data_IF_255735752403
#
_entry.id   IF_255735752403
#
_cell.length_a   1.000
_cell.length_b   1.000
_cell.length_c   1.000
_cell.angle_alpha   90.00
_cell.angle_beta   90.00
_cell.angle_gamma   90.00
#
_symmetry.space_group_name_H-M   'P 1'
#
loop_
_entity.id
_entity.type
_entity.pdbx_description
1 polymer ?
#
# COMPACT_ATOMS: atom_id res chain seq x y z
N UNK A 1 35.56 22.42 -0.54
CA UNK A 1 35.61 21.01 0.17
C UNK A 1 34.53 20.09 -0.03
N UNK A 2 34.11 19.54 -1.16
CA UNK A 2 33.09 18.88 -0.99
C UNK A 2 32.96 17.17 -0.35
N UNK A 3 32.30 17.07 0.60
CA UNK A 3 32.22 15.92 1.39
C UNK A 3 31.83 14.58 0.52
N UNK A 4 33.14 13.54 0.53
CA UNK A 4 32.49 12.18 -0.29
C UNK A 4 31.52 11.84 0.66
N UNK A 5 30.24 11.52 0.48
CA UNK A 5 29.39 10.81 0.80
C UNK A 5 29.57 9.15 0.10
N UNK A 6 30.40 8.43 1.23
CA UNK A 6 30.87 6.97 1.66
C UNK A 6 29.45 6.19 0.90
N UNK A 7 29.31 5.58 -0.50
CA UNK A 7 28.90 4.68 -0.78
C UNK A 7 28.29 3.45 -0.15
N UNK A 8 27.10 3.40 0.62
CA UNK A 8 26.89 2.21 1.34
C UNK A 8 26.57 1.04 0.35
N UNK A 9 27.24 0.04 0.40
CA UNK A 9 27.13 -1.09 -0.80
C UNK A 9 26.98 -2.06 0.71
N UNK A 10 25.52 -2.28 0.73
CA UNK A 10 25.44 -3.35 1.38
C UNK A 10 23.84 -3.87 1.44
N UNK A 11 22.98 -4.79 2.13
CA UNK A 11 21.85 -4.48 2.72
C UNK A 11 21.05 -3.28 3.15
N UNK A 12 20.26 -2.62 2.19
CA UNK A 12 19.85 -1.52 2.66
C UNK A 12 19.59 -1.73 3.90
N UNK A 13 19.52 -0.76 4.88
CA UNK A 13 18.63 -0.52 6.18
C UNK A 13 17.23 -0.71 6.27
N UNK A 14 16.34 -1.75 6.21
CA UNK A 14 14.43 -1.15 5.77
C UNK A 14 14.32 -0.46 6.74
N UNK A 15 13.57 0.72 6.75
CA UNK A 15 12.77 2.25 7.53
C UNK A 15 11.90 1.40 8.34
N UNK A 16 12.53 1.00 9.36
CA UNK A 16 11.22 1.13 10.26
C UNK A 16 9.97 1.84 10.73
N UNK A 17 9.06 2.22 10.09
CA UNK A 17 8.10 3.16 10.48
C UNK A 17 7.13 2.61 11.33
N UNK A 18 7.44 3.69 12.63
CA UNK A 18 6.64 3.42 13.76
C UNK A 18 5.38 3.75 13.57
N UNK A 19 4.42 2.66 14.36
CA UNK A 19 3.37 1.99 14.12
C UNK A 19 2.24 3.21 14.64
N UNK A 20 2.96 4.22 15.29
CA UNK A 20 1.90 5.79 15.25
C UNK A 20 2.11 6.59 14.54
N UNK A 21 2.68 6.15 12.85
CA UNK A 21 2.33 7.05 11.67
C UNK A 21 1.50 6.43 10.86
N UNK A 22 0.66 5.27 11.02
CA UNK A 22 -0.02 4.65 10.44
C UNK A 22 -1.33 5.52 10.86
N UNK A 23 -1.67 5.41 9.73
CA UNK A 23 -3.41 6.18 10.11
C UNK A 23 -4.03 4.60 10.27
N UNK A 24 -4.81 4.93 11.51
CA UNK A 24 -5.74 4.23 12.00
C UNK A 24 -7.14 4.45 11.80
N UNK A 25 -7.65 3.25 11.04
CA UNK A 25 -9.27 3.32 9.64
C UNK A 25 -10.12 2.89 11.43
N UNK A 26 -11.64 4.07 11.23
CA UNK A 26 -12.01 4.23 12.16
C UNK A 26 -13.50 3.55 11.76
N UNK A 27 -13.19 1.77 11.53
CA UNK A 27 -14.17 0.87 11.14
C UNK A 27 -14.60 0.23 12.54
N UNK A 28 -16.07 0.05 12.19
CA UNK A 28 -16.96 -1.17 13.09
C UNK A 28 -15.97 -2.76 12.89
N UNK A 29 -16.80 -2.99 14.12
CA UNK A 29 -16.94 -4.89 13.54
C UNK A 29 -17.31 -5.46 13.19
N UNK A 30 -19.16 -4.70 12.13
CA UNK A 30 -19.22 -5.40 11.19
C UNK A 30 -18.78 -4.55 9.66
N UNK A 31 -17.98 -3.69 9.65
CA UNK A 31 -17.34 -3.36 8.53
C UNK A 31 -16.76 -4.43 8.10
N UNK A 32 -15.80 -4.47 9.30
CA UNK A 32 -14.44 -5.85 9.47
C UNK A 32 -15.43 -6.84 8.75
N UNK A 33 -16.19 -7.34 9.09
CA UNK A 33 -17.13 -8.91 9.25
C UNK A 33 -17.32 -8.48 7.26
N UNK A 34 -17.59 -6.99 7.42
CA UNK A 34 -18.17 -7.23 5.75
C UNK A 34 -16.80 -7.04 4.44
N UNK A 35 -15.84 -6.22 5.05
CA UNK A 35 -14.95 -6.82 4.31
C UNK A 35 -14.51 -7.84 4.30
N UNK A 36 -14.57 -8.86 5.42
CA UNK A 36 -13.91 -10.28 5.38
C UNK A 36 -14.59 -11.00 4.19
N UNK A 37 -15.59 -10.78 4.47
CA UNK A 37 -17.13 -11.76 3.32
C UNK A 37 -16.53 -11.27 2.27
N UNK A 38 -15.57 -9.74 1.52
CA UNK A 38 -15.05 -9.66 0.20
C UNK A 38 -13.81 -10.38 -0.20
N UNK A 39 -12.90 -9.63 0.72
CA UNK A 39 -11.78 -10.81 0.42
C UNK A 39 -11.32 -11.64 1.25
N UNK A 40 -12.15 -12.82 2.12
CA UNK A 40 -11.54 -12.91 3.11
C UNK A 40 -11.44 -14.62 2.43
N UNK A 41 -12.56 -15.29 1.38
CA UNK A 41 -11.88 -16.02 0.93
C UNK A 41 -10.79 -16.37 -0.33
N UNK A 42 -10.20 -15.03 -1.26
CA UNK A 42 -9.63 -15.16 -1.81
C UNK A 42 -8.00 -14.97 -0.74
N UNK A 43 -8.29 -14.39 0.26
CA UNK A 43 -7.21 -14.40 1.15
C UNK A 43 -6.77 -15.86 1.85
N UNK A 44 -7.68 -16.39 2.66
CA UNK A 44 -7.91 -17.83 2.57
C UNK A 44 -7.07 -18.80 2.11
N UNK A 45 -7.46 -18.77 0.27
CA UNK A 45 -6.90 -19.46 -0.75
C UNK A 45 -5.78 -19.07 -0.87
N UNK A 46 -5.10 -18.20 -0.90
CA UNK A 46 -3.33 -17.97 -1.04
C UNK A 46 -2.70 -18.27 0.27
N UNK A 47 -3.05 -17.75 1.47
CA UNK A 47 -2.73 -18.17 2.83
C UNK A 47 -2.66 -19.38 2.62
N UNK A 48 -3.27 -20.66 2.16
CA UNK A 48 -3.29 -21.74 2.22
C UNK A 48 -2.31 -22.67 1.26
N UNK A 49 -1.50 -21.98 0.40
CA UNK A 49 -0.80 -22.09 -0.47
C UNK A 49 0.17 -21.50 -0.57
N UNK A 50 0.82 -20.43 0.05
CA UNK A 50 1.65 -19.46 -0.34
C UNK A 50 2.33 -19.03 0.99
N UNK A 51 3.60 -19.57 1.39
CA UNK A 51 4.10 -18.72 2.55
C UNK A 51 3.67 -17.48 2.94
N UNK A 52 3.35 -17.04 4.73
CA UNK A 52 2.48 -15.67 4.78
C UNK A 52 3.22 -14.43 4.29
N UNK A 53 4.50 -14.21 4.22
CA UNK A 53 5.13 -13.17 3.85
C UNK A 53 5.40 -12.92 2.32
N UNK A 54 4.55 -13.88 1.35
CA UNK A 54 4.82 -13.87 0.13
C UNK A 54 3.14 -13.38 0.01
N UNK A 55 1.95 -13.68 0.63
CA UNK A 55 0.81 -13.40 0.63
C UNK A 55 0.70 -12.03 1.63
N UNK A 56 1.60 -11.19 2.45
CA UNK A 56 1.68 -9.98 3.22
C UNK A 56 2.26 -8.87 1.81
N UNK A 57 3.55 -9.27 0.65
CA UNK A 57 3.68 -8.88 -0.40
C UNK A 57 2.92 -8.38 -1.29
N UNK A 58 2.41 -9.51 -1.92
CA UNK A 58 1.29 -9.26 -2.64
C UNK A 58 -0.03 -8.70 -2.12
N UNK A 59 -0.40 -8.61 -0.81
CA UNK A 59 -1.44 -7.40 -0.49
C UNK A 59 -0.52 -6.00 -0.55
N UNK A 60 0.01 -5.71 -0.01
CA UNK A 60 0.75 -4.45 -0.03
C UNK A 60 1.10 -4.17 -1.38
N UNK A 61 1.95 -4.45 -2.47
CA UNK A 61 2.11 -4.55 -3.66
C UNK A 61 0.51 -4.25 -4.54
N UNK A 62 -0.35 -5.11 -4.50
CA UNK A 62 -1.56 -4.65 -5.07
C UNK A 62 -1.91 -3.22 -4.52
N UNK A 63 -2.29 -2.80 -3.20
CA UNK A 63 -2.24 -1.82 -2.79
C UNK A 63 -1.56 -0.62 -3.04
N UNK A 64 -0.48 -0.85 -3.30
CA UNK A 64 -0.58 0.54 -3.84
C UNK A 64 -0.11 0.66 -5.34
N UNK A 65 -0.33 -0.47 -6.09
CA UNK A 65 -1.08 -0.52 -7.86
C UNK A 65 -1.89 0.62 -7.69
N UNK A 66 -3.03 -0.15 -6.88
CA UNK A 66 -4.01 0.64 -6.71
C UNK A 66 -3.99 2.49 -6.46
N UNK A 67 -3.44 2.39 -5.37
CA UNK A 67 -3.03 3.98 -5.41
C UNK A 67 -2.40 4.48 -6.27
N UNK A 68 -1.52 4.36 -7.02
CA UNK A 68 -0.61 4.62 -8.03
C UNK A 68 -1.57 5.11 -9.10
N UNK A 69 -2.81 3.74 -9.74
CA UNK A 69 -3.57 4.32 -10.50
C UNK A 69 -4.64 5.15 -10.21
N UNK A 70 -4.68 5.63 -8.99
CA UNK A 70 -5.95 6.42 -8.18
C UNK A 70 -5.10 7.88 -8.51
N UNK A 71 -4.10 8.08 -7.95
CA UNK A 71 -2.86 9.82 -8.50
C UNK A 71 -2.99 9.58 -10.05
N UNK A 72 -2.96 8.57 -10.85
CA UNK A 72 -2.98 9.14 -11.96
C UNK A 72 -4.19 9.72 -12.77
N UNK A 73 -5.58 9.16 -12.04
CA UNK A 73 -6.65 9.70 -12.71
C UNK A 73 -7.21 10.94 -11.74
N UNK A 74 -6.70 11.20 -10.79
CA UNK A 74 -6.58 12.60 -10.26
C UNK A 74 -6.09 13.52 -11.00
N UNK A 75 -4.78 13.31 -11.14
CA UNK A 75 -4.15 14.19 -11.95
C UNK A 75 -4.85 14.69 -13.80
N UNK A 76 -6.08 14.02 -14.19
CA UNK A 76 -6.86 14.29 -15.19
C UNK A 76 -8.14 14.73 -15.11
N UNK A 77 -8.19 15.15 -13.91
CA UNK A 77 -9.79 15.78 -13.33
C UNK A 77 -9.38 17.30 -14.20
N UNK A 78 -8.22 17.43 -13.63
CA UNK A 78 -8.07 19.27 -13.42
C UNK A 78 -7.97 20.00 -14.50
N UNK A 79 -8.24 19.85 -15.83
CA UNK A 79 -7.77 20.28 -17.24
C UNK A 79 -9.44 20.02 -17.91
N UNK A 80 -10.55 20.95 -17.15
CA UNK A 80 -11.43 21.33 -18.01
C UNK A 80 -11.51 23.24 -17.63
N UNK A 81 -11.20 23.75 -17.95
CA UNK A 81 -11.21 25.66 -18.14
C UNK A 81 -12.32 25.63 -18.57
N UNK A 82 -13.45 26.33 -18.26
CA UNK A 82 -14.50 26.63 -18.33
C UNK A 82 -14.82 27.47 -19.74
N UNK A 83 -15.44 27.04 -20.65
CA UNK A 83 -15.58 27.91 -22.04
C UNK A 83 -15.97 29.42 -21.74
N UNK A 84 -15.32 30.44 -22.18
CA UNK A 84 -15.73 31.67 -22.25
C UNK A 84 -17.08 32.08 -22.88
#
# INVERSE_FOLDING_TARGET
>A
MSRNSMVQIGPCPIPLVPVRDFSKPRLTREDWNGLWQLCGPSAQHNLSRNPLWVVICMAYYEGMAHASGLLEEQGKVTLQEPKQ
#
